data_IF_503412245391
#
_entry.id   IF_503412245391
#
_cell.length_a   1.000
_cell.length_b   1.000
_cell.length_c   1.000
_cell.angle_alpha   90.00
_cell.angle_beta   90.00
_cell.angle_gamma   90.00
#
_symmetry.space_group_name_H-M   'P 1'
#
loop_
_entity.id
_entity.type
_entity.pdbx_description
1 polymer ?
#
# COMPACT_ATOMS: atom_id res chain seq x y z
N UNK A 1 7.25 19.68 -16.13
CA UNK A 1 8.69 19.31 -15.64
C UNK A 1 9.09 18.27 -15.01
N UNK A 2 9.83 17.50 -15.77
CA UNK A 2 10.69 16.09 -14.84
C UNK A 2 11.35 16.51 -13.48
N UNK A 3 11.05 16.15 -12.75
CA UNK A 3 11.92 16.41 -11.26
C UNK A 3 12.93 15.78 -11.83
N UNK A 4 14.36 16.13 -11.35
CA UNK A 4 15.63 15.76 -11.57
C UNK A 4 16.36 14.88 -10.18
N UNK A 5 15.41 15.20 -9.39
CA UNK A 5 15.83 14.88 -7.74
C UNK A 5 14.28 13.53 -7.29
N UNK A 6 14.89 13.20 -6.68
CA UNK A 6 14.19 11.74 -5.64
C UNK A 6 13.00 12.76 -4.88
N UNK A 7 11.88 12.40 -4.77
CA UNK A 7 11.04 12.99 -3.77
C UNK A 7 11.07 12.29 -2.42
N UNK A 8 11.76 11.74 -2.13
CA UNK A 8 12.66 11.04 -0.97
C UNK A 8 13.57 11.39 -0.09
N UNK A 9 15.07 11.16 -1.18
CA UNK A 9 16.00 11.50 -0.77
C UNK A 9 17.11 12.34 -1.07
N UNK A 10 16.19 13.33 -2.27
CA UNK A 10 17.25 14.58 -3.20
C UNK A 10 18.08 13.76 -3.78
N UNK A 11 18.59 12.37 -4.07
CA UNK A 11 19.53 11.84 -5.17
C UNK A 11 18.73 11.89 -6.62
N UNK A 12 19.84 11.76 -7.46
CA UNK A 12 19.47 12.02 -8.85
C UNK A 12 18.78 10.35 -9.48
N UNK A 13 17.64 10.69 -10.55
CA UNK A 13 17.16 9.79 -10.91
C UNK A 13 17.37 9.80 -12.31
N UNK A 14 17.52 8.26 -12.65
CA UNK A 14 17.55 7.79 -13.55
C UNK A 14 16.04 7.03 -14.57
N UNK A 15 15.79 7.10 -16.06
CA UNK A 15 14.95 5.84 -16.58
C UNK A 15 15.38 4.96 -16.32
N UNK A 16 14.29 4.03 -15.43
CA UNK A 16 13.60 2.75 -15.77
C UNK A 16 13.18 1.88 -16.88
N UNK A 17 13.60 1.54 -17.66
CA UNK A 17 13.04 1.18 -18.60
C UNK A 17 12.08 -0.22 -18.29
N UNK A 18 11.05 -0.60 -18.46
CA UNK A 18 10.36 -1.81 -18.66
C UNK A 18 10.33 -1.97 -19.81
N UNK A 19 9.55 -1.82 -20.67
CA UNK A 19 8.94 -1.64 -21.97
C UNK A 19 8.97 -0.50 -22.77
N UNK A 20 8.82 -0.90 -24.39
CA UNK A 20 8.56 0.50 -24.97
C UNK A 20 7.00 0.70 -24.54
N UNK A 21 6.86 2.12 -23.88
CA UNK A 21 6.16 2.93 -23.30
C UNK A 21 6.00 2.70 -21.69
N UNK A 22 6.34 1.93 -21.26
CA UNK A 22 6.47 1.76 -19.89
C UNK A 22 7.66 1.82 -19.30
N UNK A 23 8.00 3.49 -18.91
CA UNK A 23 9.21 3.87 -17.94
C UNK A 23 8.76 4.42 -16.71
N UNK A 24 9.89 3.90 -15.65
CA UNK A 24 10.04 4.81 -14.58
C UNK A 24 11.18 5.71 -14.04
N UNK A 25 10.72 6.77 -13.03
CA UNK A 25 12.24 7.07 -12.57
C UNK A 25 12.69 6.61 -11.65
N UNK A 26 13.86 6.20 -11.73
CA UNK A 26 14.60 5.07 -10.45
C UNK A 26 15.47 5.98 -10.17
N UNK A 27 15.48 6.56 -8.92
CA UNK A 27 16.36 7.00 -8.14
C UNK A 27 17.93 5.70 -7.76
N UNK A 28 18.88 6.92 -8.13
CA UNK A 28 20.35 5.89 -7.93
C UNK A 28 20.74 6.25 -6.68
N UNK A 29 20.45 5.99 -5.59
CA UNK A 29 20.68 6.86 -4.39
C UNK A 29 19.76 5.61 -3.37
N UNK A 30 18.65 5.89 -3.16
CA UNK A 30 17.79 5.24 -2.40
C UNK A 30 17.03 3.92 -2.92
N UNK A 31 17.15 3.86 -4.52
CA UNK A 31 16.40 3.55 -5.24
C UNK A 31 14.52 3.43 -5.65
N UNK A 32 14.39 4.96 -5.35
CA UNK A 32 12.88 4.36 -4.95
C UNK A 32 12.51 4.83 -6.35
N UNK A 33 10.83 4.41 -7.15
CA UNK A 33 10.78 4.47 -8.21
C UNK A 33 9.26 5.33 -8.18
N UNK A 34 9.47 6.06 -9.09
CA UNK A 34 8.00 6.59 -9.24
C UNK A 34 7.67 6.65 -11.14
N UNK A 35 6.53 6.55 -11.24
CA UNK A 35 5.92 7.11 -12.56
C UNK A 35 5.86 8.55 -13.15
N UNK A 36 6.36 9.00 -14.16
CA UNK A 36 6.04 9.89 -14.96
C UNK A 36 4.78 10.46 -15.43
N UNK A 37 3.75 11.21 -14.21
CA UNK A 37 2.39 11.46 -14.14
C UNK A 37 2.32 12.35 -15.92
N UNK A 38 3.14 12.54 -16.05
CA UNK A 38 2.80 14.03 -17.25
C UNK A 38 2.86 12.88 -18.97
N UNK A 39 3.45 11.46 -18.74
CA UNK A 39 3.10 10.87 -19.69
C UNK A 39 2.52 9.20 -19.51
N UNK A 40 1.86 9.48 -18.03
CA UNK A 40 0.98 8.24 -17.64
C UNK A 40 -0.06 9.28 -16.62
N UNK A 41 -1.00 9.92 -17.32
CA UNK A 41 -1.87 10.59 -16.02
C UNK A 41 -2.29 9.50 -15.52
N UNK A 42 -2.59 9.47 -13.94
CA UNK A 42 -3.38 8.52 -13.17
C UNK A 42 -5.05 8.67 -13.51
N UNK A 43 -5.71 7.62 -13.64
CA UNK A 43 -7.34 7.51 -14.17
C UNK A 43 -7.57 6.45 -12.56
N UNK A 44 -8.54 6.71 -11.71
CA UNK A 44 -8.89 5.67 -11.18
C UNK A 44 -9.61 4.62 -11.25
N UNK A 45 -9.67 3.53 -10.47
CA UNK A 45 -10.70 2.53 -10.74
C UNK A 45 -11.67 2.49 -10.58
N UNK A 46 -12.62 1.96 -11.15
CA UNK A 46 -14.01 1.69 -10.07
C UNK A 46 -14.48 1.02 -9.24
N UNK A 47 -13.34 0.27 -9.06
CA UNK A 47 -13.02 -0.94 -8.36
C UNK A 47 -11.56 -1.13 -7.25
N UNK A 48 -11.73 -1.07 -6.00
CA UNK A 48 -10.68 -1.11 -5.12
C UNK A 48 -10.30 -2.53 -5.20
N UNK A 49 -8.98 -2.66 -5.40
CA UNK A 49 -8.61 -4.35 -5.15
C UNK A 49 -9.21 -5.53 -6.70
N UNK A 50 -8.62 -6.49 -7.09
CA UNK A 50 -8.53 -7.26 -8.11
C UNK A 50 -10.04 -7.86 -8.08
N UNK A 51 -11.06 -7.25 -7.43
CA UNK A 51 -12.29 -8.05 -8.08
C UNK A 51 -12.86 -8.88 -7.14
N UNK A 52 -12.17 -10.05 -6.14
CA UNK A 52 -12.38 -11.06 -5.69
C UNK A 52 -12.75 -11.13 -3.89
N UNK A 53 -13.99 -11.13 -3.49
CA UNK A 53 -14.21 -10.63 -2.13
C UNK A 53 -13.64 -11.84 -1.41
N UNK A 54 -13.46 -12.79 -1.56
CA UNK A 54 -13.25 -14.32 -0.71
C UNK A 54 -11.69 -13.79 -0.35
N UNK A 55 -11.11 -13.91 -1.61
CA UNK A 55 -9.55 -13.22 -1.32
C UNK A 55 -9.36 -12.23 -0.74
N UNK A 56 -10.00 -11.00 -0.86
CA UNK A 56 -9.72 -9.68 -0.14
C UNK A 56 -10.04 -10.03 1.14
N UNK A 57 -11.15 -10.85 1.61
CA UNK A 57 -11.56 -10.85 3.07
C UNK A 57 -10.42 -11.92 3.69
N UNK A 58 -9.81 -12.22 3.28
CA UNK A 58 -8.82 -13.33 3.80
C UNK A 58 -7.55 -12.94 3.61
N UNK A 59 -7.20 -12.17 2.68
CA UNK A 59 -5.70 -11.13 2.84
C UNK A 59 -5.99 -10.04 3.97
N UNK A 60 -7.10 -9.52 4.09
CA UNK A 60 -7.57 -8.34 5.27
C UNK A 60 -7.38 -9.24 6.87
N UNK A 61 -8.33 -10.45 6.54
CA UNK A 61 -7.80 -10.87 7.73
C UNK A 61 -6.59 -11.34 8.24
N UNK A 62 -5.68 -11.78 7.23
CA UNK A 62 -4.38 -12.12 7.26
C UNK A 62 -3.15 -11.12 7.56
N UNK A 63 -3.61 -9.40 6.82
CA UNK A 63 -3.38 -8.17 7.28
C UNK A 63 -3.63 -7.88 9.05
N UNK A 64 -4.33 -7.80 9.27
CA UNK A 64 -5.14 -7.93 10.63
C UNK A 64 -4.65 -8.40 11.44
N UNK A 65 -4.40 -9.47 11.98
CA UNK A 65 -3.54 -10.40 12.26
C UNK A 65 -2.07 -9.91 12.17
N UNK A 66 -1.44 -9.76 11.41
CA UNK A 66 -0.05 -9.41 11.36
C UNK A 66 0.21 -8.31 11.66
N UNK A 67 -1.06 -7.13 11.89
CA UNK A 67 -0.87 -5.73 12.25
C UNK A 67 -0.71 -6.03 14.08
N UNK A 68 -1.49 -6.86 14.39
CA UNK A 68 -1.71 -7.07 15.84
C UNK A 68 -0.62 -7.97 16.08
N UNK A 69 0.49 -8.39 15.49
CA UNK A 69 1.53 -8.90 16.10
C UNK A 69 2.56 -7.58 16.51
N UNK A 70 2.29 -6.75 16.08
CA UNK A 70 3.46 -5.37 16.48
C UNK A 70 2.33 -4.35 17.95
N UNK A 71 0.66 -4.41 17.96
CA UNK A 71 0.11 -3.77 18.62
C UNK A 71 -0.97 -4.09 18.88
N UNK A 72 -1.57 -4.25 19.87
CA UNK A 72 -2.60 -4.64 20.63
C UNK A 72 -3.61 -3.04 20.94
N UNK A 73 -4.01 -2.28 20.14
CA UNK A 73 -4.65 -0.86 20.18
C UNK A 73 -6.12 -1.01 20.48
N UNK A 74 -6.28 -0.19 21.40
CA UNK A 74 -7.52 0.39 22.17
C UNK A 74 -8.37 1.26 21.29
N UNK A 75 -7.29 2.00 20.66
CA UNK A 75 -7.67 3.56 19.44
C UNK A 75 -7.12 2.82 18.21
N UNK A 76 -7.90 3.14 17.35
CA UNK A 76 -6.94 3.16 16.11
C UNK A 76 -7.24 4.10 15.01
N UNK A 77 -6.67 4.78 13.92
CA UNK A 77 -7.06 5.44 12.80
C UNK A 77 -6.49 4.91 11.96
N UNK A 78 -7.64 5.01 10.63
CA UNK A 78 -7.14 4.02 9.28
C UNK A 78 -6.70 5.53 8.31
N UNK A 79 -5.90 5.66 7.72
CA UNK A 79 -5.82 6.69 6.60
C UNK A 79 -6.24 5.77 5.16
N UNK A 80 -7.27 6.22 4.48
CA UNK A 80 -7.61 5.73 3.29
C UNK A 80 -8.59 4.28 3.38
N UNK A 81 -9.68 4.64 4.59
CA UNK A 81 -10.33 3.33 5.17
C UNK A 81 -11.44 2.72 4.30
N UNK A 82 -11.63 3.16 2.94
CA UNK A 82 -12.73 2.74 1.99
C UNK A 82 -13.87 2.17 2.20
N UNK A 83 -13.79 1.42 2.14
CA UNK A 83 -15.03 0.49 2.77
C UNK A 83 -15.58 0.45 4.77
N UNK A 84 -14.14 0.63 5.10
CA UNK A 84 -14.21 0.81 6.41
C UNK A 84 -14.11 -1.08 6.84
N UNK A 85 -14.02 -2.16 6.19
CA UNK A 85 -13.65 -3.64 5.88
C UNK A 85 -12.29 -3.62 7.15
N UNK A 86 -11.42 -2.94 7.70
CA UNK A 86 -10.45 -3.16 8.20
C UNK A 86 -10.89 -2.37 9.49
N UNK A 87 -11.31 -1.27 9.64
CA UNK A 87 -11.77 -0.65 10.56
C UNK A 87 -12.68 -1.58 11.47
N UNK A 88 -13.55 -2.24 10.50
CA UNK A 88 -14.57 -3.59 11.25
C UNK A 88 -14.11 -4.52 11.89
N UNK A 89 -12.87 -5.25 11.60
CA UNK A 89 -12.12 -5.71 12.46
C UNK A 89 -12.03 -5.54 13.76
N UNK A 90 -11.03 -3.99 13.86
CA UNK A 90 -10.69 -3.30 15.14
C UNK A 90 -12.32 -3.11 16.06
N UNK A 91 -13.00 -2.54 15.50
CA UNK A 91 -14.11 -2.55 15.70
C UNK A 91 -14.98 -3.82 16.79
N UNK A 92 -14.57 -4.46 15.89
CA UNK A 92 -15.19 -6.09 16.60
C UNK A 92 -14.56 -6.51 17.44
N UNK A 93 -13.02 -6.25 16.69
CA UNK A 93 -12.27 -6.53 18.45
C UNK A 93 -12.29 -5.22 19.68
N UNK A 94 -13.10 -4.31 19.61
CA UNK A 94 -13.01 -3.72 20.70
C UNK A 94 -12.20 -2.16 20.86
N UNK A 95 -11.79 -2.18 19.78
CA UNK A 95 -10.99 -0.31 19.31
C UNK A 95 -12.08 -0.23 19.42
N UNK A 96 -11.57 1.67 19.51
CA UNK A 96 -12.55 2.45 18.97
C UNK A 96 -11.64 2.55 17.82
N UNK A 97 -12.49 2.95 16.74
CA UNK A 97 -12.41 3.25 15.28
C UNK A 97 -12.86 4.81 14.82
N UNK A 98 -11.36 5.44 13.76
CA UNK A 98 -11.45 6.64 13.58
C UNK A 98 -10.49 6.39 11.48
N UNK A 99 -10.94 6.88 10.89
CA UNK A 99 -10.54 7.25 9.75
C UNK A 99 -10.35 8.60 8.94
N UNK A 100 -9.43 8.88 7.93
CA UNK A 100 -9.97 9.70 6.91
C UNK A 100 -9.88 8.87 5.29
N UNK A 101 -10.31 9.77 4.83
CA UNK A 101 -10.24 8.73 3.25
C UNK A 101 -10.93 9.74 2.63
N UNK A 102 -10.66 10.70 1.52
CA UNK A 102 -11.15 11.73 0.25
C UNK A 102 -12.45 10.97 -0.40
N UNK A 103 -12.98 9.63 -0.06
CA UNK A 103 -14.28 8.87 -1.09
C UNK A 103 -14.10 9.16 -2.41
N UNK A 104 -12.84 8.67 -3.12
CA UNK A 104 -12.36 8.54 -4.54
C UNK A 104 -12.77 7.64 -5.35
N UNK A 105 -13.09 6.63 -4.25
CA UNK A 105 -13.82 5.58 -5.00
C UNK A 105 -15.34 5.45 -5.40
N UNK A 106 -15.89 6.29 -4.03
CA UNK A 106 -17.81 5.92 -3.98
C UNK A 106 -17.79 4.64 -3.49
N UNK A 107 -16.99 4.40 -2.36
CA UNK A 107 -17.55 3.03 -2.09
C UNK A 107 -18.49 2.78 -0.90
N UNK A 108 -19.47 1.95 -0.77
CA UNK A 108 -19.74 2.44 0.79
C UNK A 108 -19.48 1.48 1.54
N UNK A 109 -19.21 2.41 2.96
CA UNK A 109 -18.63 2.16 4.23
C UNK A 109 -19.40 1.42 4.80
N UNK A 110 -18.77 0.08 5.75
CA UNK A 110 -19.64 -0.77 6.64
C UNK A 110 -20.68 0.17 7.73
N UNK A 111 -21.97 -0.25 7.75
CA UNK A 111 -22.65 0.13 8.53
C UNK A 111 -23.06 0.33 9.85
N UNK A 112 -21.79 -0.55 10.51
CA UNK A 112 -21.38 -0.77 11.69
C UNK A 112 -20.39 0.53 11.91
N UNK A 113 -19.32 0.49 11.04
CA UNK A 113 -18.01 1.54 11.08
C UNK A 113 -18.92 2.95 10.83
N UNK A 114 -19.74 3.25 10.43
CA UNK A 114 -20.55 4.59 9.79
C UNK A 114 -21.19 4.86 11.41
N UNK A 115 -21.77 4.22 11.83
CA UNK A 115 -22.86 4.79 13.30
C UNK A 115 -21.45 4.72 14.27
N UNK A 116 -20.85 3.62 14.38
CA UNK A 116 -19.73 3.97 15.65
C UNK A 116 -18.11 4.34 15.57
N UNK A 117 -18.30 4.47 14.17
CA UNK A 117 -16.44 4.83 14.54
C UNK A 117 -16.64 6.85 14.26
N UNK A 118 -15.49 7.25 14.27
CA UNK A 118 -14.89 9.28 13.77
C UNK A 118 -14.94 8.67 12.19
N UNK A 119 -15.19 8.97 11.16
CA UNK A 119 -14.98 8.90 9.65
C UNK A 119 -15.27 10.59 9.47
N UNK A 120 -14.03 10.82 8.30
CA UNK A 120 -13.31 11.96 8.11
C UNK A 120 -13.41 12.00 6.40
N UNK A 121 -14.48 12.57 5.77
CA UNK A 121 -14.26 12.72 4.27
C UNK A 121 -13.15 13.98 3.80
N UNK A 122 -12.18 13.17 2.85
CA UNK A 122 -11.22 14.59 2.74
C UNK A 122 -9.99 13.70 3.28
N UNK A 123 -9.05 14.38 2.14
CA UNK A 123 -7.49 14.02 2.42
C UNK A 123 -7.14 14.05 4.01
N UNK A 124 -6.32 13.22 4.63
CA UNK A 124 -5.98 13.02 5.97
C UNK A 124 -4.72 14.12 6.39
N UNK A 125 -4.36 14.82 5.33
CA UNK A 125 -3.33 15.87 5.65
C UNK A 125 -3.65 17.67 5.64
N UNK A 126 -5.72 17.51 5.43
CA UNK A 126 -6.64 18.74 6.00
C UNK A 126 -7.32 18.46 7.01
N UNK A 127 -6.65 16.91 7.92
CA UNK A 127 -7.30 16.87 9.18
C UNK A 127 -6.27 17.94 10.35
N UNK A 128 -7.01 17.97 11.20
CA UNK A 128 -6.56 19.13 12.26
C UNK A 128 -6.21 17.72 13.56
N UNK A 129 -4.76 17.30 13.47
CA UNK A 129 -4.52 16.60 14.46
C UNK A 129 -5.01 16.36 16.12
N UNK A 130 -5.18 17.34 16.47
CA UNK A 130 -5.20 17.87 17.99
C UNK A 130 -6.66 17.14 18.39
N UNK A 131 -6.28 16.61 19.30
CA UNK A 131 -7.01 15.57 20.58
C UNK A 131 -7.60 13.96 19.58
N UNK A 132 -6.68 13.74 18.51
CA UNK A 132 -6.30 12.30 18.31
C UNK A 132 -5.41 11.60 18.80
N UNK A 133 -5.79 11.06 19.91
CA UNK A 133 -4.63 10.04 20.45
C UNK A 133 -4.53 8.67 19.77
N UNK A 134 -4.26 7.78 18.67
CA UNK A 134 -4.61 6.82 18.29
C UNK A 134 -3.39 5.53 19.03
N UNK A 135 -3.62 4.80 19.13
CA UNK A 135 -2.52 3.95 19.58
C UNK A 135 -1.70 2.61 18.58
N UNK A 136 -2.93 3.17 17.36
CA UNK A 136 -2.39 2.49 16.05
C UNK A 136 -2.88 3.57 14.93
N UNK A 137 -1.77 4.19 14.11
CA UNK A 137 -2.88 4.47 13.01
C UNK A 137 -1.62 4.06 12.07
N UNK A 138 -2.28 3.50 11.00
CA UNK A 138 -2.45 2.33 9.80
C UNK A 138 -2.75 2.97 8.41
N UNK A 139 -2.32 2.72 7.51
CA UNK A 139 -2.61 3.04 6.08
C UNK A 139 -2.56 1.83 5.00
N UNK A 140 -3.28 1.02 4.57
CA UNK A 140 -3.07 -0.34 3.65
C UNK A 140 -3.12 0.10 2.39
N UNK A 141 -2.24 0.04 1.07
CA UNK A 141 -1.98 0.88 -0.17
C UNK A 141 -2.51 2.01 -0.05
N UNK A 142 -1.96 3.23 0.72
CA UNK A 142 -2.26 4.41 0.83
C UNK A 142 -1.07 5.32 -0.09
N UNK A 143 0.28 5.24 0.56
CA UNK A 143 1.50 5.89 0.05
C UNK A 143 1.92 5.96 -1.34
N UNK A 144 1.85 5.10 -1.88
CA UNK A 144 1.39 4.78 -3.64
C UNK A 144 1.07 5.86 -4.09
N UNK A 145 -0.26 6.24 -3.33
CA UNK A 145 -1.16 7.47 -4.01
C UNK A 145 -0.90 8.89 -3.64
N UNK A 146 -0.57 8.84 -2.60
CA UNK A 146 -0.39 10.56 -1.95
C UNK A 146 0.17 11.20 -2.46
N UNK A 147 -0.16 12.70 -2.43
CA UNK A 147 0.16 13.24 -3.14
C UNK A 147 2.09 14.31 -2.62
N UNK A 148 2.11 13.53 -1.11
CA UNK A 148 3.75 13.81 -0.78
C UNK A 148 3.17 12.79 0.19
N UNK A 149 4.55 11.57 0.16
CA UNK A 149 3.83 10.62 0.88
C UNK A 149 5.02 11.23 2.81
N UNK A 150 5.88 12.02 2.63
CA UNK A 150 6.22 12.55 4.14
C UNK A 150 5.34 13.05 4.81
N UNK A 151 4.91 14.23 4.35
CA UNK A 151 3.57 14.96 5.10
C UNK A 151 2.56 13.63 5.63
N UNK A 152 2.08 12.87 4.36
CA UNK A 152 1.22 11.99 5.60
C UNK A 152 1.79 11.38 6.49
N UNK A 153 3.35 10.89 6.28
CA UNK A 153 3.53 10.30 7.77
C UNK A 153 3.62 11.33 8.69
N UNK A 154 4.07 12.27 8.32
CA UNK A 154 4.03 13.49 9.40
C UNK A 154 2.76 13.88 9.97
N UNK A 155 1.97 13.47 9.27
CA UNK A 155 0.58 13.14 9.79
C UNK A 155 -0.06 11.86 10.69
N UNK A 156 0.43 11.04 10.31
CA UNK A 156 0.52 9.92 10.74
C UNK A 156 1.02 9.90 12.11
N UNK A 157 1.78 10.17 12.34
CA UNK A 157 2.72 10.69 13.43
C UNK A 157 2.14 11.39 14.90
N UNK A 158 1.99 12.27 14.20
CA UNK A 158 0.87 13.21 15.36
C UNK A 158 -0.49 12.83 15.34
N UNK A 159 -1.62 12.44 14.52
CA UNK A 159 -2.75 11.68 15.13
C UNK A 159 -2.26 10.68 16.02
N UNK A 160 -1.02 9.80 15.96
CA UNK A 160 -0.88 8.57 17.75
C UNK A 160 -1.13 9.55 18.92
N UNK A 161 -0.83 8.43 19.93
CA UNK A 161 -0.56 9.00 21.31
C UNK A 161 1.09 8.92 21.18
N UNK A 162 1.68 9.51 22.27
CA UNK A 162 3.16 9.21 22.45
C UNK A 162 3.86 8.05 22.74
N UNK A 163 4.57 7.33 21.87
CA UNK A 163 4.62 5.52 21.52
C UNK A 163 3.79 5.53 20.79
N UNK A 164 2.84 5.24 20.57
CA UNK A 164 1.74 4.65 19.77
C UNK A 164 2.56 4.10 18.47
N UNK A 165 1.92 3.64 17.67
CA UNK A 165 2.59 2.78 16.47
C UNK A 165 1.66 3.33 15.11
N UNK A 166 2.62 3.30 14.20
CA UNK A 166 2.38 3.51 12.84
C UNK A 166 2.66 2.33 11.74
N UNK A 167 1.46 1.83 11.15
CA UNK A 167 2.09 0.83 10.30
C UNK A 167 1.67 1.16 8.69
N UNK A 168 2.34 0.68 7.91
CA UNK A 168 1.98 0.89 6.71
C UNK A 168 2.05 -0.38 5.58
N UNK A 169 0.96 -0.66 3.98
CA UNK A 169 1.80 -1.24 3.43
C UNK A 169 1.86 -0.81 2.05
N UNK A 170 3.14 -1.26 1.29
CA UNK A 170 2.69 -0.32 0.01
C UNK A 170 3.08 -1.04 -0.90
N UNK A 171 3.02 -1.41 -1.88
CA UNK A 171 3.94 -2.19 -2.94
C UNK A 171 5.64 -2.15 -3.05
N UNK A 172 6.14 -3.31 -3.32
CA UNK A 172 7.86 -3.29 -2.99
C UNK A 172 8.18 -2.74 -4.37
N UNK A 173 8.75 -1.89 -4.80
CA UNK A 173 9.31 -1.04 -5.99
C UNK A 173 10.98 -1.95 -5.72
N UNK A 174 11.50 -2.46 -4.92
CA UNK A 174 12.66 -3.58 -5.09
C UNK A 174 12.59 -4.91 -4.78
N UNK A 175 11.71 -5.22 -5.28
CA UNK A 175 10.91 -6.40 -5.51
C UNK A 175 11.52 -7.02 -6.66
N UNK A 176 12.03 -8.58 -6.85
CA UNK A 176 12.74 -9.05 -8.03
C UNK A 176 11.28 -9.07 -9.12
N UNK A 177 10.28 -8.83 -8.29
CA UNK A 177 8.61 -9.20 -9.34
C UNK A 177 8.54 -8.30 -10.77
N UNK A 178 9.52 -7.20 -10.08
CA UNK A 178 9.60 -5.89 -10.95
C UNK A 178 10.34 -5.51 -12.11
N UNK A 179 11.64 -7.09 -11.93
CA UNK A 179 12.78 -7.37 -13.11
C UNK A 179 12.15 -8.29 -13.51
N UNK A 180 11.08 -9.53 -13.33
CA UNK A 180 11.00 -11.16 -13.84
C UNK A 180 9.44 -10.49 -14.51
N UNK A 181 8.29 -9.49 -14.22
CA UNK A 181 7.20 -9.33 -15.15
C UNK A 181 7.59 -7.83 -15.47
N UNK A 182 8.83 -6.99 -15.58
CA UNK A 182 8.70 -6.02 -15.83
C UNK A 182 7.20 -5.20 -16.51
N UNK A 183 6.91 -4.48 -17.16
CA UNK A 183 5.62 -3.89 -17.47
C UNK A 183 4.21 -4.65 -17.47
N UNK A 184 4.54 -5.91 -17.24
CA UNK A 184 3.04 -7.13 -16.65
C UNK A 184 3.51 -6.91 -15.34
N UNK A 185 4.16 -6.59 -14.31
CA UNK A 185 3.95 -6.65 -12.88
C UNK A 185 2.85 -5.78 -12.44
N UNK A 186 2.11 -7.14 -11.71
CA UNK A 186 0.57 -6.85 -11.36
C UNK A 186 0.23 -5.40 -10.84
N UNK A 187 1.42 -4.64 -9.75
CA UNK A 187 1.58 -3.60 -9.15
C UNK A 187 1.36 -2.47 -10.00
N UNK A 188 1.89 -2.60 -11.22
CA UNK A 188 1.65 -1.29 -12.56
C UNK A 188 0.40 -1.62 -13.01
N UNK A 189 -0.28 -2.57 -12.76
CA UNK A 189 -2.16 -2.41 -13.58
C UNK A 189 -2.73 -1.03 -12.66
N UNK A 190 -2.24 -0.92 -11.69
CA UNK A 190 -3.10 0.17 -11.32
C UNK A 190 -2.51 1.67 -11.55
N UNK A 191 -2.89 2.77 -12.24
CA UNK A 191 -2.44 3.80 -13.18
C UNK A 191 -2.60 5.12 -11.72
N UNK A 192 -3.00 4.65 -10.85
CA UNK A 192 -2.87 5.99 -9.86
C UNK A 192 -1.77 5.12 -8.98
N UNK A 193 -0.98 4.03 -8.78
CA UNK A 193 -0.08 3.86 -7.96
C UNK A 193 1.05 4.73 -8.93
N UNK A 194 1.35 5.97 -8.42
CA UNK A 194 2.14 6.94 -8.70
C UNK A 194 3.74 6.52 -8.11
N UNK A 195 3.97 6.02 -7.44
CA UNK A 195 5.20 5.54 -6.66
C UNK A 195 5.22 3.73 -6.30
N UNK A 196 6.69 3.42 -6.59
CA UNK A 196 6.67 2.24 -5.61
C UNK A 196 8.19 2.15 -4.60
N UNK A 197 8.18 2.39 -3.49
CA UNK A 197 9.15 2.30 -2.62
C UNK A 197 10.42 1.20 -2.40
N UNK A 198 11.52 1.54 -2.28
CA UNK A 198 12.10 0.62 -1.49
C UNK A 198 12.16 0.10 -0.53
N UNK A 199 12.63 -1.05 0.44
CA UNK A 199 13.14 -0.77 2.15
C UNK A 199 13.74 0.28 2.55
N UNK A 200 14.21 0.52 2.05
CA UNK A 200 15.31 2.10 2.11
C UNK A 200 14.71 3.44 1.99
N UNK A 201 14.36 3.36 1.09
CA UNK A 201 13.05 4.88 0.97
C UNK A 201 12.39 4.99 1.52
N UNK A 202 11.27 3.54 2.00
CA UNK A 202 10.22 3.64 2.83
C UNK A 202 11.14 3.77 3.87
N UNK A 203 12.04 3.33 4.89
CA UNK A 203 12.47 4.12 6.14
C UNK A 203 13.04 5.39 6.36
N UNK A 204 13.56 5.03 5.22
CA UNK A 204 14.19 7.02 5.05
C UNK A 204 13.03 8.12 4.93
N UNK A 205 11.75 7.78 4.51
CA UNK A 205 10.50 8.59 4.33
C UNK A 205 9.86 8.88 5.85
N UNK A 206 9.83 7.47 6.24
CA UNK A 206 9.37 7.77 7.78
C UNK A 206 10.43 8.18 8.77
N UNK A 207 11.51 7.86 9.00
CA UNK A 207 12.68 8.74 9.34
C UNK A 207 12.71 10.31 9.39
N UNK A 208 12.27 10.94 8.11
CA UNK A 208 12.28 12.30 7.72
C UNK A 208 10.90 12.86 8.30
N UNK A 209 9.71 11.79 8.61
CA UNK A 209 8.57 12.27 9.03
C UNK A 209 8.70 12.05 10.50
N UNK A 210 10.06 11.73 11.19
CA UNK A 210 10.39 12.34 12.88
C UNK A 210 9.71 10.76 13.81
N UNK A 211 9.50 9.75 12.40
CA UNK A 211 9.35 8.18 13.46
C UNK A 211 10.63 7.60 13.71
N UNK A 212 10.41 6.72 14.99
CA UNK A 212 11.69 6.28 15.06
C UNK A 212 11.26 4.46 15.62
N UNK A 213 12.41 3.97 15.48
CA UNK A 213 12.43 2.35 15.86
C UNK A 213 11.63 1.83 14.24
N UNK A 214 12.05 2.50 13.37
CA UNK A 214 11.82 2.12 11.69
C UNK A 214 12.07 0.68 11.38
N UNK A 215 11.33 -0.20 11.39
CA UNK A 215 11.56 -1.51 10.74
C UNK A 215 10.57 -1.51 9.27
N UNK A 216 11.28 -2.06 8.20
CA UNK A 216 10.43 -2.59 7.31
C UNK A 216 10.56 -4.42 6.93
N UNK A 217 9.68 -4.27 6.62
CA UNK A 217 9.21 -5.95 6.81
C UNK A 217 8.25 -6.61 5.47
N UNK A 218 8.72 -7.89 4.40
CA UNK A 218 7.90 -8.13 3.89
C UNK A 218 7.12 -9.44 4.32
N UNK A 219 5.45 -9.12 4.25
CA UNK A 219 4.73 -10.64 4.02
C UNK A 219 5.37 -11.04 3.59
N UNK A 220 4.59 -12.40 3.61
CA UNK A 220 5.13 -13.86 3.06
C UNK A 220 3.60 -13.98 1.98
N UNK A 221 2.64 -13.77 3.23
CA UNK A 221 0.92 -14.37 2.62
C UNK A 221 0.65 -12.99 1.84
N UNK A 222 1.21 -12.40 1.73
CA UNK A 222 0.38 -11.13 1.15
C UNK A 222 0.44 -11.46 -0.57
N UNK A 223 -1.15 -11.49 -0.91
CA UNK A 223 -0.86 -11.20 -2.50
C UNK A 223 -0.40 -12.59 -3.06
N UNK A 224 -0.73 -13.50 -2.66
CA UNK A 224 -0.12 -15.38 -3.39
C UNK A 224 -0.70 -14.92 -4.76
N UNK A 225 -1.89 -14.70 -4.96
CA UNK A 225 -2.40 -15.00 -6.63
C UNK A 225 -2.09 -13.90 -7.66
N UNK A 226 -1.07 -12.82 -7.38
CA UNK A 226 -0.54 -11.39 -7.92
C UNK A 226 0.23 -12.36 -9.48
N UNK A 227 1.14 -12.90 -8.75
CA UNK A 227 2.32 -13.48 -9.73
C UNK A 227 1.51 -14.13 -11.16
N UNK A 228 0.65 -14.89 -10.87
CA UNK A 228 -0.12 -15.13 -12.22
C UNK A 228 -1.05 -14.18 -12.76
N UNK A 229 -1.31 -13.02 -11.68
CA UNK A 229 -1.42 -11.67 -12.71
C UNK A 229 -0.58 -10.95 -13.38
N UNK A 230 0.28 -10.76 -12.69
CA UNK A 230 1.82 -10.35 -13.73
C UNK A 230 2.15 -11.35 -15.16
N UNK A 231 1.79 -12.37 -14.64
CA UNK A 231 2.37 -13.11 -15.74
C UNK A 231 1.37 -13.29 -16.73
N UNK A 232 -0.26 -13.11 -16.86
CA UNK A 232 -0.88 -13.00 -17.50
C UNK A 232 -1.27 -11.61 -18.00
N UNK A 233 -1.08 -10.37 -17.87
CA UNK A 233 -0.58 -9.21 -18.03
C UNK A 233 0.15 -9.40 -19.20
N UNK A 234 1.89 -9.80 -18.77
CA UNK A 234 2.73 -9.86 -19.58
C UNK A 234 2.51 -10.48 -20.70
N UNK A 235 1.39 -11.60 -20.69
CA UNK A 235 1.68 -12.75 -22.10
C UNK A 235 -0.18 -12.09 -22.66
N UNK A 236 -0.61 -11.18 -22.15
CA UNK A 236 -1.54 -10.53 -22.96
C UNK A 236 -1.92 -8.95 -22.14
N UNK A 237 -0.74 -7.96 -23.04
CA UNK A 237 -1.19 -6.37 -22.37
C UNK A 237 -2.65 -5.99 -23.11
N UNK A 238 -3.18 -5.91 -22.37
CA UNK A 238 -4.65 -5.12 -22.76
C UNK A 238 -4.93 -4.35 -21.31
N UNK A 239 -5.90 -3.25 -21.27
CA UNK A 239 -6.91 -2.63 -20.32
C UNK A 239 -7.54 -3.53 -20.10
N UNK A 240 -7.68 -3.75 -18.59
CA UNK A 240 -8.59 -4.34 -18.19
C UNK A 240 -9.38 -3.39 -16.98
N UNK A 241 -10.86 -3.02 -17.30
CA UNK A 241 -11.45 -1.96 -16.25
C UNK A 241 -11.43 -2.61 -14.69
N UNK A 242 -11.99 -3.61 -15.11
CA UNK A 242 -12.13 -4.41 -13.93
C UNK A 242 -10.67 -5.00 -13.37
N UNK A 243 -9.58 -5.06 -13.63
CA UNK A 243 -8.33 -5.63 -13.53
C UNK A 243 -8.39 -6.95 -13.72
N UNK A 244 -7.04 -7.76 -14.02
CA UNK A 244 -6.89 -9.13 -14.28
C UNK A 244 -7.19 -10.19 -13.51
N UNK A 245 -7.53 -9.70 -12.02
CA UNK A 245 -7.97 -10.51 -11.10
C UNK A 245 -9.65 -11.25 -11.25
N UNK A 246 -9.94 -10.38 -12.09
CA UNK A 246 -11.42 -10.46 -12.35
C UNK A 246 -11.52 -11.93 -13.18
N UNK A 247 -10.51 -11.95 -13.99
CA UNK A 247 -10.63 -12.98 -14.63
C UNK A 247 -10.53 -14.54 -13.91
N UNK A 248 -11.47 -15.40 -13.59
CA UNK A 248 -11.65 -16.99 -13.20
C UNK A 248 -10.83 -17.63 -13.80
N UNK A 249 -10.36 -17.59 -14.83
CA UNK A 249 -8.90 -18.50 -15.14
C UNK A 249 -7.52 -17.76 -14.57
N UNK A 250 -7.38 -16.83 -14.52
CA UNK A 250 -6.16 -16.09 -14.04
C UNK A 250 -6.37 -16.09 -12.25
N UNK A 251 -7.55 -16.25 -11.60
CA UNK A 251 -7.26 -16.61 -10.27
C UNK A 251 -7.37 -17.77 -9.77
N UNK A 252 -7.75 -18.86 -10.59
CA UNK A 252 -7.55 -20.51 -10.90
C UNK A 252 -6.08 -20.66 -11.11
N UNK A 253 -5.64 -20.33 -11.95
CA UNK A 253 -4.46 -20.45 -11.83
C UNK A 253 -3.05 -19.63 -11.09
N UNK A 254 -3.76 -18.59 -10.07
CA UNK A 254 -3.01 -17.54 -9.04
C UNK A 254 -3.35 -18.86 -7.88
N UNK A 255 -3.91 -19.27 -7.16
CA UNK A 255 -4.96 -20.13 -6.41
C UNK A 255 -3.86 -21.77 -6.87
N UNK A 256 -4.04 -22.48 -7.68
CA UNK A 256 -3.07 -23.29 -8.16
C UNK A 256 -1.50 -23.32 -7.96
N UNK A 257 -1.35 -22.51 -8.66
CA UNK A 257 0.44 -21.92 -8.04
C UNK A 257 0.77 -21.31 -6.62
N UNK A 258 -0.31 -20.88 -5.75
CA UNK A 258 -0.16 -20.76 -4.87
C UNK A 258 1.10 -21.06 -3.81
N UNK A 259 0.79 -22.55 -3.47
CA UNK A 259 2.36 -23.32 -2.85
C UNK A 259 3.51 -22.98 -3.42
N UNK A 260 3.62 -22.95 -4.98
CA UNK A 260 5.14 -22.88 -5.35
C UNK A 260 5.58 -21.36 -5.12
N UNK A 261 4.46 -20.68 -4.88
CA UNK A 261 4.95 -19.33 -4.84
C UNK A 261 5.40 -18.61 -4.05
N UNK A 262 4.29 -19.65 -2.63
CA UNK A 262 5.33 -19.52 -1.43
C UNK A 262 6.35 -19.98 -1.06
N UNK A 263 6.45 -20.76 -1.45
CA UNK A 263 8.36 -21.97 -1.33
C UNK A 263 9.11 -20.81 -1.67
N UNK A 264 8.96 -20.88 -3.11
CA UNK A 264 9.72 -19.27 -3.47
C UNK A 264 9.82 -18.30 -2.55
N UNK A 265 9.10 -17.67 -2.14
CA UNK A 265 8.68 -15.91 -1.22
C UNK A 265 9.43 -16.54 -0.21
N UNK A 266 8.96 -18.06 0.60
CA UNK A 266 9.92 -18.57 1.63
C UNK A 266 11.78 -17.84 1.45
N UNK A 267 12.15 -18.67 0.46
CA UNK A 267 14.14 -18.83 0.21
C UNK A 267 14.10 -17.94 -0.38
N UNK A 268 13.42 -16.61 -1.20
CA UNK A 268 13.88 -15.49 -1.76
C UNK A 268 12.77 -14.35 -1.05
N UNK A 269 13.17 -13.71 -0.48
CA UNK A 269 12.43 -12.65 0.62
C UNK A 269 11.92 -11.59 -0.71
N UNK A 270 13.18 -11.40 -1.60
CA UNK A 270 12.67 -10.16 -2.67
C UNK A 270 11.89 -10.31 -3.69
N UNK A 271 11.26 -11.58 -4.11
CA UNK A 271 10.29 -12.29 -4.65
C UNK A 271 8.79 -11.36 -4.08
N UNK A 272 8.73 -11.02 -2.77
CA UNK A 272 7.53 -10.55 -2.16
C UNK A 272 7.08 -9.20 -2.56
N UNK A 273 5.98 -9.06 -2.81
CA UNK A 273 5.64 -7.56 -3.74
C UNK A 273 5.19 -6.75 -2.68
N UNK A 274 4.93 -6.48 -1.66
CA UNK A 274 4.85 -5.78 -0.88
C UNK A 274 5.26 -5.82 0.43
N UNK A 275 5.78 -4.18 0.88
CA UNK A 275 6.16 -4.01 2.38
C UNK A 275 5.58 -3.23 3.58
N UNK A 276 5.58 -3.99 4.59
CA UNK A 276 5.44 -3.44 5.50
C UNK A 276 6.07 -2.44 6.57
N UNK A 277 6.08 -1.39 6.43
CA UNK A 277 6.65 -0.63 7.93
C UNK A 277 5.82 -0.72 8.87
N UNK A 278 6.58 -0.96 9.97
CA UNK A 278 6.59 -0.45 11.48
C UNK A 278 7.54 0.63 12.09
N UNK A 279 7.12 1.29 12.68
CA UNK A 279 7.54 2.52 13.86
C UNK A 279 6.78 3.09 14.44
N UNK A 280 7.24 3.64 15.02
CA UNK A 280 6.62 4.35 16.77
C UNK A 280 6.74 5.97 16.78
N UNK A 281 5.95 6.56 17.33
CA UNK A 281 5.80 8.47 17.42
C UNK A 281 6.92 7.73 18.89
N UNK A 282 7.80 9.17 19.03
CA UNK A 282 8.93 9.85 20.24
C UNK A 282 7.45 9.74 21.00
N UNK A 283 8.21 9.52 22.30
CA UNK A 283 7.57 9.62 23.80
C UNK A 283 7.41 11.20 24.34
#
# INVERSE_FOLDING_TARGET
VKSLDCEICGGPVADLRLAPGCTLDRCTACGHLARDLTRAPARHRDLAYGGEPTLDRIRLDLTYRAMRRYAEPRSVFEIGYGSGSMLRRFLDGGATVAGADPDQLQIGVDEKVRREGTLHEGPVESLDPAGVDADLVYGIHVLEHVADPVRTMRVARDLLAPGGMVQFLTPAGDSDGIQLYRDGWWMLEDPTHVRFFTAASLARAAEDAGLIRVRVLRPVLDSLVTDAASVARRLSPRDRPRGVLSSRAVLGAGLASAPVVLGARLARPRLRPTLHLVAERPR
#
